data_IF_528579779323
#
_entry.id   IF_528579779323
#
_cell.length_a   1.000
_cell.length_b   1.000
_cell.length_c   1.000
_cell.angle_alpha   90.00
_cell.angle_beta   90.00
_cell.angle_gamma   90.00
#
_symmetry.space_group_name_H-M   'P 1'
#
loop_
_entity.id
_entity.type
_entity.pdbx_description
1 polymer ?
#
# COMPACT_ATOMS: atom_id res chain seq x y z
N UNK A 1 -19.73 -3.93 19.11
CA UNK A 1 -18.18 -3.41 19.40
C UNK A 1 -17.77 -2.87 18.00
N UNK A 2 -18.08 -2.01 18.64
CA UNK A 2 -17.33 -0.95 17.29
C UNK A 2 -15.58 -0.71 17.25
N UNK A 3 -15.69 -0.99 16.01
CA UNK A 3 -14.15 -1.14 15.85
C UNK A 3 -13.13 0.69 15.85
N UNK A 4 -13.26 1.20 16.40
CA UNK A 4 -12.83 2.59 16.55
C UNK A 4 -11.19 2.38 15.83
N UNK A 5 -10.49 3.30 15.23
CA UNK A 5 -9.26 3.59 14.30
C UNK A 5 -8.67 4.42 15.58
N UNK A 6 -8.54 4.15 16.71
CA UNK A 6 -7.77 5.34 17.61
C UNK A 6 -8.71 5.63 19.07
N UNK A 7 -8.04 5.42 20.36
CA UNK A 7 -8.38 5.88 21.39
C UNK A 7 -7.57 7.10 21.98
N UNK A 8 -7.79 8.41 21.14
CA UNK A 8 -6.69 9.27 21.71
C UNK A 8 -7.48 10.07 22.61
N UNK A 9 -6.69 10.22 23.82
CA UNK A 9 -7.48 10.77 25.02
C UNK A 9 -7.68 12.96 24.31
N UNK A 10 -8.56 13.02 23.09
CA UNK A 10 -8.54 14.45 22.86
C UNK A 10 -8.51 15.32 24.08
N UNK A 11 -7.53 16.50 24.36
CA UNK A 11 -7.59 17.55 25.15
C UNK A 11 -6.85 18.97 23.95
N UNK A 12 -6.50 18.75 23.10
CA UNK A 12 -5.91 19.35 22.25
C UNK A 12 -5.60 19.85 20.37
N UNK A 13 -6.16 18.89 19.87
CA UNK A 13 -6.30 18.64 18.23
C UNK A 13 -7.63 18.77 17.55
N UNK A 14 -7.66 19.58 16.62
CA UNK A 14 -8.50 19.57 15.75
C UNK A 14 -8.86 18.45 14.95
N UNK A 15 -9.32 16.86 15.22
CA UNK A 15 -9.46 16.24 14.74
C UNK A 15 -10.78 15.29 14.34
N UNK A 16 -11.14 14.80 13.05
CA UNK A 16 -12.47 14.72 12.25
C UNK A 16 -12.86 13.63 13.68
N UNK A 17 -14.79 14.06 13.19
CA UNK A 17 -15.44 13.38 14.20
C UNK A 17 -15.09 11.75 13.82
N UNK A 18 -15.16 11.12 14.73
CA UNK A 18 -15.44 9.12 15.11
C UNK A 18 -16.31 8.89 13.75
N UNK A 19 -17.04 9.35 13.12
CA UNK A 19 -17.95 8.13 12.14
C UNK A 19 -17.38 8.67 10.79
N UNK A 20 -16.35 9.27 10.52
CA UNK A 20 -15.70 10.03 9.40
C UNK A 20 -14.07 8.64 9.16
N UNK A 21 -13.50 8.23 10.13
CA UNK A 21 -12.50 7.68 10.16
C UNK A 21 -12.45 6.52 9.19
N UNK A 22 -13.33 5.88 8.49
CA UNK A 22 -13.45 4.98 7.69
C UNK A 22 -13.20 5.50 6.13
N UNK A 23 -13.68 6.22 6.33
CA UNK A 23 -13.55 7.03 4.77
C UNK A 23 -12.23 7.25 4.23
N UNK A 24 -10.86 7.20 5.33
CA UNK A 24 -9.80 7.70 5.14
C UNK A 24 -8.98 6.42 4.89
N UNK A 25 -9.71 5.53 4.62
CA UNK A 25 -8.87 3.31 4.45
C UNK A 25 -9.05 3.77 3.27
N UNK A 26 -7.77 3.89 2.86
CA UNK A 26 -7.34 3.20 1.67
C UNK A 26 -6.89 2.02 1.39
N UNK A 27 -7.77 1.06 0.31
CA UNK A 27 -7.03 -0.20 -0.24
C UNK A 27 -5.93 -0.05 -1.51
N UNK A 28 -5.02 -0.55 -1.01
CA UNK A 28 -3.64 -0.76 -2.20
C UNK A 28 -4.27 -1.17 -3.75
N UNK A 29 -5.54 -1.78 -3.50
CA UNK A 29 -6.13 -2.79 -4.55
C UNK A 29 -6.68 -2.07 -5.74
N UNK A 30 -6.84 -0.73 -5.80
CA UNK A 30 -7.10 0.14 -6.99
C UNK A 30 -6.29 0.50 -8.31
N UNK A 31 -4.98 -0.31 -8.24
CA UNK A 31 -4.42 0.15 -9.67
C UNK A 31 -4.20 -1.66 -10.57
N UNK A 32 -4.91 -2.48 -9.79
CA UNK A 32 -4.36 -3.47 -10.35
C UNK A 32 -5.58 -4.12 -10.28
N UNK A 33 -6.45 -3.97 -11.12
CA UNK A 33 -7.53 -4.88 -11.48
C UNK A 33 -8.65 -4.19 -12.40
N UNK A 34 -8.49 -4.40 -14.03
CA UNK A 34 -9.61 -4.23 -14.43
C UNK A 34 -8.71 -4.96 -15.88
N UNK A 35 -8.51 -6.01 -15.93
CA UNK A 35 -8.48 -6.71 -16.85
C UNK A 35 -8.50 -8.24 -17.22
N UNK A 36 -9.16 -8.63 -17.45
CA UNK A 36 -9.88 -10.41 -17.69
C UNK A 36 -8.77 -11.10 -17.57
N UNK A 37 -9.07 -12.12 -16.86
CA UNK A 37 -8.50 -13.57 -17.20
C UNK A 37 -8.06 -13.88 -18.76
N UNK A 38 -6.97 -13.50 -19.06
CA UNK A 38 -6.50 -14.69 -20.30
C UNK A 38 -4.43 -14.12 -20.55
N UNK A 39 -4.38 -15.27 -20.55
CA UNK A 39 -2.85 -15.50 -21.36
C UNK A 39 -1.47 -14.56 -20.99
N UNK A 40 -0.99 -15.28 -20.46
CA UNK A 40 0.65 -15.38 -20.62
C UNK A 40 1.60 -14.41 -20.95
N UNK A 41 2.16 -13.80 -20.34
CA UNK A 41 4.10 -13.66 -20.71
C UNK A 41 4.87 -13.55 -19.43
N UNK A 42 6.14 -13.78 -19.43
CA UNK A 42 7.03 -13.07 -18.28
C UNK A 42 7.28 -11.94 -19.11
N UNK A 43 7.42 -10.91 -18.53
CA UNK A 43 8.17 -9.17 -18.78
C UNK A 43 7.94 -9.06 -17.42
N UNK A 44 9.20 -9.13 -16.91
CA UNK A 44 9.92 -8.25 -15.76
C UNK A 44 10.18 -7.32 -16.17
N UNK A 45 9.24 -5.91 -15.72
CA UNK A 45 9.92 -4.86 -15.90
C UNK A 45 9.97 -3.97 -15.01
N UNK A 46 10.53 -4.11 -13.89
CA UNK A 46 11.11 -3.40 -13.03
C UNK A 46 10.98 -2.03 -13.15
N UNK A 47 9.87 -1.37 -12.67
CA UNK A 47 9.61 0.09 -12.26
C UNK A 47 10.28 -0.23 -10.57
N UNK A 48 11.23 0.89 -11.12
CA UNK A 48 11.99 1.10 -9.41
C UNK A 48 10.99 2.30 -8.73
N UNK A 49 10.29 2.04 -7.98
CA UNK A 49 9.92 3.23 -7.13
C UNK A 49 9.44 2.50 -5.28
N UNK A 50 10.44 2.63 -4.36
CA UNK A 50 10.46 2.20 -3.40
C UNK A 50 9.43 2.44 -3.03
N UNK A 51 8.42 1.31 -3.30
CA UNK A 51 6.83 1.06 -2.68
C UNK A 51 7.20 0.25 -1.47
N UNK A 52 7.11 1.47 -0.15
CA UNK A 52 6.82 0.90 1.33
C UNK A 52 5.98 -0.45 1.19
N UNK A 53 6.52 -1.53 1.62
CA UNK A 53 5.44 -2.89 1.84
C UNK A 53 4.49 -2.74 2.54
N UNK A 54 3.89 -2.06 2.52
CA UNK A 54 2.52 -1.79 3.53
C UNK A 54 2.13 -3.42 3.98
N UNK A 55 1.93 -3.67 4.91
CA UNK A 55 1.94 -4.95 5.92
C UNK A 55 0.49 -5.40 5.41
N UNK A 56 -0.15 -6.51 6.57
CA UNK A 56 -1.56 -6.90 6.33
C UNK A 56 -1.81 -6.91 4.71
N UNK A 57 -3.65 -7.01 4.80
CA UNK A 57 -3.94 -6.64 3.04
C UNK A 57 -3.42 -5.73 2.37
N UNK A 58 -2.73 -5.10 2.60
CA UNK A 58 -1.80 -3.49 1.98
C UNK A 58 -2.93 -2.42 1.94
N UNK A 59 -4.10 -2.38 3.05
CA UNK A 59 -4.88 -0.95 3.47
C UNK A 59 -3.80 -0.37 4.20
N UNK A 60 -3.85 1.04 3.87
CA UNK A 60 -3.55 1.86 4.89
C UNK A 60 -4.78 3.13 5.50
N UNK A 61 -4.64 3.69 6.66
CA UNK A 61 -5.53 4.69 7.19
C UNK A 61 -4.77 5.71 6.94
N UNK A 62 -5.10 6.73 6.15
CA UNK A 62 -4.24 8.41 5.67
C UNK A 62 -4.85 9.73 6.44
N UNK A 63 -4.30 10.16 7.07
CA UNK A 63 -4.10 11.25 7.49
C UNK A 63 -3.06 12.52 6.90
N UNK A 64 -3.89 13.62 6.52
CA UNK A 64 -3.32 14.62 6.32
C UNK A 64 -3.09 15.66 7.13
N UNK A 65 -1.87 16.23 6.72
CA UNK A 65 -1.41 17.77 8.14
C UNK A 65 -0.93 18.51 6.98
N UNK A 66 -1.73 19.36 7.13
CA UNK A 66 -1.51 20.66 6.18
C UNK A 66 -1.41 22.11 6.76
N UNK A 67 -1.32 23.15 6.59
CA UNK A 67 -0.72 24.58 6.57
C UNK A 67 0.69 24.28 7.44
N UNK A 68 1.30 24.07 7.73
CA UNK A 68 2.70 23.85 8.07
C UNK A 68 3.77 24.97 7.50
N UNK A 69 4.68 25.56 8.37
CA UNK A 69 5.90 26.75 8.32
C UNK A 69 6.20 26.41 6.59
N UNK A 70 6.20 28.00 6.34
CA UNK A 70 6.88 28.17 4.69
C UNK A 70 8.29 27.63 4.55
N UNK A 71 8.12 26.96 3.30
CA UNK A 71 9.37 26.25 3.02
C UNK A 71 9.99 27.59 2.17
N UNK A 72 11.44 27.51 3.34
CA UNK A 72 12.47 29.06 2.30
C UNK A 72 13.60 28.43 1.91
N UNK A 73 13.73 27.40 1.24
CA UNK A 73 14.41 26.91 0.32
C UNK A 73 14.92 27.47 -0.98
N UNK A 74 16.31 28.08 -1.03
CA UNK A 74 16.75 29.30 -1.87
C UNK A 74 16.61 28.58 -2.98
N UNK A 75 16.44 27.35 -3.58
CA UNK A 75 16.65 26.94 -4.67
C UNK A 75 15.07 26.50 -5.01
N UNK A 76 14.31 26.82 -4.50
CA UNK A 76 12.43 26.62 -4.18
C UNK A 76 11.73 27.76 -5.10
N UNK A 77 12.49 29.22 -4.11
CA UNK A 77 11.56 30.48 -4.16
C UNK A 77 12.47 31.16 -5.29
N UNK A 78 12.02 30.40 -6.64
CA UNK A 78 12.15 31.55 -7.71
C UNK A 78 10.69 32.58 -7.74
N UNK A 79 9.61 32.06 -7.26
CA UNK A 79 8.38 32.60 -7.71
C UNK A 79 8.36 33.90 -6.54
N UNK A 80 8.02 34.42 -7.13
CA UNK A 80 7.01 36.02 -6.72
C UNK A 80 6.58 35.69 -5.33
N UNK A 81 6.15 35.85 -4.07
CA UNK A 81 5.42 36.45 -3.15
C UNK A 81 4.53 35.10 -2.71
N UNK A 82 4.90 34.15 -2.24
CA UNK A 82 4.14 33.50 -1.79
C UNK A 82 4.71 32.40 -0.80
N UNK A 83 5.72 31.65 -0.80
CA UNK A 83 6.33 30.40 -0.34
C UNK A 83 5.44 29.33 -0.27
N UNK A 84 6.32 28.21 0.03
CA UNK A 84 5.25 26.85 -0.43
C UNK A 84 4.76 25.97 1.28
N UNK A 85 3.70 26.18 1.79
CA UNK A 85 3.67 25.57 2.74
C UNK A 85 4.18 24.00 2.87
N UNK A 86 4.66 24.07 4.04
CA UNK A 86 4.55 22.45 4.30
C UNK A 86 3.54 22.15 4.37
N UNK A 87 3.64 20.44 4.23
CA UNK A 87 2.30 19.76 4.63
C UNK A 87 3.07 18.44 4.29
N UNK A 88 1.70 17.31 5.18
CA UNK A 88 2.33 16.07 5.21
C UNK A 88 1.10 14.85 5.07
N UNK A 89 1.75 13.79 4.49
CA UNK A 89 0.54 12.68 4.78
C UNK A 89 0.95 11.41 5.32
N UNK A 90 0.60 11.45 6.80
CA UNK A 90 0.87 10.21 7.07
C UNK A 90 -0.19 8.83 6.76
N UNK A 91 0.79 7.71 6.13
CA UNK A 91 -0.06 6.69 6.02
C UNK A 91 0.17 5.46 6.99
N UNK A 92 -0.70 4.97 7.95
CA UNK A 92 -1.22 4.24 9.02
C UNK A 92 -1.16 2.62 8.54
N UNK A 93 -0.37 1.64 8.58
CA UNK A 93 -0.75 0.45 8.25
C UNK A 93 -0.56 -0.82 9.10
N UNK A 94 -0.26 -1.88 9.19
CA UNK A 94 -0.64 -2.94 10.07
C UNK A 94 0.79 -3.68 9.84
N UNK A 95 1.54 -3.48 11.02
CA UNK A 95 2.63 -4.59 10.89
C UNK A 95 3.65 -5.03 12.49
N UNK A 96 4.30 -4.80 12.07
CA UNK A 96 5.18 -5.77 13.53
C UNK A 96 5.04 -5.15 15.00
N UNK A 97 6.12 -3.89 14.75
CA UNK A 97 5.64 -3.35 16.09
C UNK A 97 5.39 -1.71 15.36
N UNK A 98 5.56 -0.64 16.32
CA UNK A 98 5.60 0.77 16.42
C UNK A 98 6.81 1.25 15.96
N UNK A 99 6.64 1.96 14.14
CA UNK A 99 7.85 2.30 14.35
C UNK A 99 7.68 2.57 12.58
N UNK A 100 8.25 4.19 12.45
CA UNK A 100 7.99 4.93 10.95
C UNK A 100 9.19 3.67 10.03
N UNK A 101 8.12 3.61 8.93
CA UNK A 101 8.76 2.17 7.69
C UNK A 101 9.71 3.27 6.99
N UNK A 102 8.71 3.70 7.16
CA UNK A 102 9.49 5.51 5.88
C UNK A 102 9.05 6.36 5.62
N UNK A 103 10.40 7.18 5.03
CA UNK A 103 9.96 8.62 5.08
C UNK A 103 10.14 9.40 3.53
N UNK A 104 9.62 10.02 2.87
CA UNK A 104 9.90 9.93 1.49
C UNK A 104 9.59 11.44 1.20
N UNK A 105 9.88 12.40 0.76
CA UNK A 105 9.60 13.51 0.24
C UNK A 105 9.06 13.25 -1.29
N UNK A 106 7.81 13.63 -1.15
CA UNK A 106 7.24 13.15 -3.14
C UNK A 106 7.33 14.30 -4.03
N UNK A 107 6.98 15.63 -2.89
CA UNK A 107 7.13 16.84 -3.90
C UNK A 107 7.98 17.89 -2.84
N UNK A 108 8.26 18.98 -3.39
CA UNK A 108 8.87 19.98 -2.72
C UNK A 108 8.24 20.82 -1.60
N UNK A 109 8.79 20.26 -0.38
CA UNK A 109 8.22 20.30 1.42
C UNK A 109 7.16 20.11 1.59
N UNK A 110 6.46 18.95 0.71
CA UNK A 110 5.44 17.69 0.91
C UNK A 110 6.45 16.09 1.82
N UNK A 111 6.01 15.99 2.48
CA UNK A 111 6.58 14.65 3.12
C UNK A 111 5.45 13.32 3.49
N UNK A 112 6.04 11.97 2.91
CA UNK A 112 4.93 11.06 3.15
C UNK A 112 5.91 10.19 4.27
N UNK A 113 4.80 10.23 5.34
CA UNK A 113 5.31 9.08 6.52
C UNK A 113 4.46 7.93 6.23
N UNK A 114 5.32 6.66 6.14
CA UNK A 114 4.36 5.35 6.75
C UNK A 114 4.70 4.64 7.97
N UNK A 115 3.60 4.67 8.41
CA UNK A 115 4.01 4.09 9.76
C UNK A 115 2.95 2.84 10.11
N UNK A 116 3.64 2.25 10.67
CA UNK A 116 3.58 0.45 11.06
C UNK A 116 2.94 0.50 12.52
N UNK A 117 1.43 -0.27 12.71
CA UNK A 117 1.06 0.04 13.96
C UNK A 117 0.17 -1.55 14.18
N UNK A 118 0.78 -2.07 14.97
CA UNK A 118 0.28 -4.00 15.26
C UNK A 118 -1.20 -3.96 15.71
N UNK A 119 -1.46 -2.74 16.40
CA UNK A 119 -3.17 -3.14 16.47
C UNK A 119 -3.62 -3.24 15.34
N UNK A 120 -3.31 -2.42 14.19
CA UNK A 120 -3.92 -2.38 13.09
C UNK A 120 -4.61 -4.20 12.58
N UNK A 121 -3.39 -5.23 12.61
CA UNK A 121 -3.28 -6.21 11.94
C UNK A 121 -4.60 -7.26 12.40
N UNK A 122 -5.26 -6.49 13.63
CA UNK A 122 -6.24 -7.50 13.86
C UNK A 122 -7.69 -6.96 13.94
N UNK A 123 -7.20 -5.47 12.92
CA UNK A 123 -8.63 -4.57 12.51
C UNK A 123 -9.12 -5.44 11.39
N UNK A 124 -10.52 -5.79 11.12
CA UNK A 124 -10.81 -6.33 9.94
C UNK A 124 -10.56 -6.00 8.66
N UNK A 125 -10.85 -4.44 8.63
CA UNK A 125 -10.01 -3.96 7.27
C UNK A 125 -8.72 -3.95 6.61
N UNK A 126 -7.47 -4.31 7.82
CA UNK A 126 -6.37 -4.47 7.75
C UNK A 126 -5.83 -5.62 7.40
N UNK A 127 -6.47 -6.23 8.15
CA UNK A 127 -6.15 -7.78 8.64
C UNK A 127 -5.88 -8.50 7.53
N UNK A 128 -4.23 -9.35 6.46
CA UNK A 128 -4.48 -9.77 5.38
C UNK A 128 -5.68 -11.43 5.44
N UNK A 129 -5.67 -11.46 4.23
CA UNK A 129 -6.93 -11.90 3.95
C UNK A 129 -6.14 -13.59 4.28
N UNK A 130 -6.56 -14.43 4.65
CA UNK A 130 -6.01 -16.43 4.98
C UNK A 130 -6.52 -16.35 3.77
N UNK A 131 -5.35 -16.61 2.85
CA UNK A 131 -5.48 -17.73 1.99
C UNK A 131 -5.23 -18.96 2.19
N UNK A 132 -6.44 -19.37 2.10
CA UNK A 132 -6.42 -21.32 2.32
C UNK A 132 -5.85 -22.15 0.93
N UNK A 133 -4.44 -22.32 0.77
CA UNK A 133 -4.30 -23.25 -0.35
C UNK A 133 -4.68 -24.22 0.09
N UNK A 134 -5.01 -24.74 -1.23
CA UNK A 134 -5.62 -25.92 -1.67
C UNK A 134 -4.12 -26.84 -2.01
N UNK A 135 -3.99 -27.99 -1.79
CA UNK A 135 -2.58 -28.94 -2.21
C UNK A 135 -3.16 -29.48 -3.28
N UNK A 136 -3.28 -28.56 -4.77
CA UNK A 136 -3.55 -29.76 -6.10
C UNK A 136 -2.29 -30.68 -6.10
N UNK A 137 -2.40 -31.79 -6.08
CA UNK A 137 -1.71 -33.27 -6.85
C UNK A 137 -1.83 -33.24 -8.13
N UNK A 138 -0.55 -32.67 -8.98
CA UNK A 138 -0.03 -33.05 -10.12
C UNK A 138 0.33 -34.08 -10.63
N UNK A 139 -0.55 -35.04 -11.12
CA UNK A 139 0.14 -36.82 -11.29
C UNK A 139 1.00 -36.53 -12.80
N UNK A 140 2.28 -37.20 -13.38
CA UNK A 140 2.45 -36.63 -14.05
C UNK A 140 2.07 -37.13 -15.64
N UNK A 141 2.10 -36.59 -16.53
CA UNK A 141 1.54 -37.22 -18.00
C UNK A 141 2.33 -38.69 -18.53
N UNK A 142 1.66 -39.67 -19.11
CA UNK A 142 2.31 -40.62 -19.61
C UNK A 142 2.65 -39.95 -20.74
N UNK A 143 4.21 -40.15 -20.81
CA UNK A 143 4.63 -39.91 -22.66
C UNK A 143 4.10 -41.26 -23.80
N UNK A 144 3.36 -40.55 -24.22
CA UNK A 144 2.90 -40.85 -25.50
C UNK A 144 4.10 -41.49 -26.35
N UNK A 145 4.11 -42.38 -26.45
CA UNK A 145 5.49 -43.07 -27.44
C UNK A 145 4.94 -42.77 -28.60
N UNK A 146 5.82 -42.09 -29.64
CA UNK A 146 5.44 -41.80 -30.71
C UNK A 146 6.22 -42.98 -31.53
N UNK A 147 5.09 -44.22 -31.87
CA UNK A 147 5.72 -45.45 -32.72
C UNK A 147 6.37 -44.64 -34.12
N UNK A 148 7.25 -44.71 -34.37
CA UNK A 148 7.91 -44.39 -35.57
C UNK A 148 7.70 -45.40 -36.15
N UNK A 149 6.47 -44.76 -37.39
CA UNK A 149 6.44 -45.60 -38.82
C UNK A 149 7.66 -46.01 -39.45
N UNK A 150 8.05 -47.48 -39.13
CA UNK A 150 9.15 -47.97 -40.19
C UNK A 150 8.09 -48.22 -42.01
N UNK A 151 8.72 -47.12 -42.65
CA UNK A 151 8.39 -47.17 -43.82
C UNK A 151 9.21 -48.37 -44.98
N UNK A 152 8.20 -49.77 -45.38
CA UNK A 152 8.99 -50.82 -46.15
C UNK A 152 10.16 -50.37 -47.52
N UNK A 153 10.67 -50.78 -47.56
CA UNK A 153 11.94 -51.01 -48.73
C UNK A 153 12.25 -52.13 -48.61
#
# INVERSE_FOLDING_TARGET
>A
DEHKLGLYQVMTSETFPDEEECDHVVNATTTADSVGADSISQQKKKSGGSGATLGGNGAAYVQEYLHGDLCMDEDVTDFVDGGIERATTVRFSCGKKHEIANVNEDSTCHYIFDVTVPELCDHPLFKAPVIKTQVIKCLPVPKVGVATMRTPN
#
